data_IF_334717658566
#
_entry.id   IF_334717658566
#
_cell.length_a   1.000
_cell.length_b   1.000
_cell.length_c   1.000
_cell.angle_alpha   90.00
_cell.angle_beta   90.00
_cell.angle_gamma   90.00
#
_symmetry.space_group_name_H-M   'P 1'
#
loop_
_entity.id
_entity.type
_entity.pdbx_description
1 polymer ?
#
# COMPACT_ATOMS: atom_id res chain seq x y z
N UNK A 1 -11.40 13.14 18.39
CA UNK A 1 -10.60 13.77 17.06
C UNK A 1 -8.98 13.85 18.01
N UNK A 2 -7.78 12.97 17.87
CA UNK A 2 -6.96 13.53 18.16
C UNK A 2 -6.24 14.42 17.69
N UNK A 3 -5.40 14.96 18.91
CA UNK A 3 -4.70 16.96 18.65
C UNK A 3 -4.44 16.71 17.75
N UNK A 4 -3.90 17.83 16.86
CA UNK A 4 -3.17 17.91 15.23
C UNK A 4 -1.54 18.54 16.05
N UNK A 5 -1.71 18.39 17.34
CA UNK A 5 -0.49 19.24 18.10
C UNK A 5 0.84 18.10 18.85
N UNK A 6 0.54 16.79 18.95
CA UNK A 6 1.59 16.38 19.89
C UNK A 6 3.35 16.99 19.52
N UNK A 7 3.59 17.07 21.04
CA UNK A 7 4.88 17.27 20.83
C UNK A 7 6.05 16.25 20.07
N UNK A 8 5.85 15.04 20.30
CA UNK A 8 6.10 13.68 20.41
C UNK A 8 6.20 13.43 18.57
N UNK A 9 5.42 14.45 17.98
CA UNK A 9 5.38 14.09 16.18
C UNK A 9 6.29 15.40 15.47
N UNK A 10 7.22 16.50 16.39
CA UNK A 10 8.03 16.92 15.56
C UNK A 10 9.35 16.85 15.71
N UNK A 11 9.54 15.89 16.88
CA UNK A 11 11.13 15.49 17.02
C UNK A 11 11.57 14.80 15.95
N UNK A 12 12.49 14.78 15.51
CA UNK A 12 13.90 14.30 14.78
C UNK A 12 13.57 12.81 15.12
N UNK A 13 13.19 12.05 14.14
CA UNK A 13 13.63 10.86 14.13
C UNK A 13 14.92 10.25 13.16
N UNK A 14 15.39 8.79 14.06
CA UNK A 14 16.40 8.52 13.48
C UNK A 14 16.23 6.97 12.56
N UNK A 15 16.36 6.98 11.59
CA UNK A 15 16.32 5.18 10.78
C UNK A 15 17.27 4.45 10.91
N UNK A 16 17.24 3.54 11.08
CA UNK A 16 18.76 2.97 11.23
C UNK A 16 18.82 1.72 10.11
N UNK A 17 18.94 2.03 9.35
CA UNK A 17 19.02 1.17 7.44
C UNK A 17 20.29 -0.01 7.74
N UNK A 18 20.05 -1.57 7.61
CA UNK A 18 20.95 -1.75 7.47
C UNK A 18 21.42 -2.16 6.18
N UNK A 19 22.48 -2.27 5.52
CA UNK A 19 23.30 -1.71 4.32
C UNK A 19 24.38 -0.73 4.17
N UNK A 20 24.32 -0.27 2.26
CA UNK A 20 25.08 0.48 2.21
C UNK A 20 24.79 2.06 1.95
N UNK A 21 25.67 3.30 2.05
CA UNK A 21 25.00 4.76 2.00
C UNK A 21 24.86 5.05 0.29
N UNK A 22 24.03 5.45 0.06
CA UNK A 22 23.86 6.04 -1.25
C UNK A 22 23.62 7.83 -1.48
N UNK A 23 25.16 8.20 -1.50
CA UNK A 23 25.59 9.64 -1.59
C UNK A 23 24.61 10.34 -2.22
N UNK A 24 24.13 9.53 -3.83
CA UNK A 24 24.15 10.18 -4.93
C UNK A 24 22.02 10.07 -4.92
N UNK A 25 21.56 9.38 -3.79
CA UNK A 25 20.07 9.05 -3.44
C UNK A 25 19.92 7.68 -4.41
N UNK A 26 18.90 7.52 -4.56
CA UNK A 26 18.45 6.20 -5.29
C UNK A 26 17.76 6.26 -6.87
N UNK A 27 18.82 5.93 -7.50
CA UNK A 27 18.79 5.55 -8.81
C UNK A 27 17.27 4.75 -9.23
N UNK A 28 16.23 5.49 -9.52
CA UNK A 28 14.85 4.96 -10.09
C UNK A 28 14.98 3.90 -11.31
N UNK A 29 15.56 4.08 -11.94
CA UNK A 29 16.10 3.70 -13.10
C UNK A 29 17.05 2.40 -13.13
N UNK A 30 17.48 1.76 -11.57
CA UNK A 30 18.22 0.67 -11.51
C UNK A 30 17.49 -0.46 -10.72
N UNK A 31 16.15 0.09 -10.12
CA UNK A 31 15.22 -0.80 -9.20
C UNK A 31 14.19 -1.33 -10.29
N UNK A 32 13.91 -1.01 -11.32
CA UNK A 32 13.32 -1.14 -12.37
C UNK A 32 13.78 -1.86 -13.61
N UNK A 33 14.15 -3.40 -13.56
CA UNK A 33 14.14 -4.09 -14.66
C UNK A 33 13.14 -4.29 -15.55
N UNK A 34 12.49 -3.66 -16.38
CA UNK A 34 11.00 -3.25 -17.11
C UNK A 34 11.12 -2.06 -17.77
N UNK A 35 10.79 -1.67 -18.81
CA UNK A 35 10.20 -0.73 -19.43
C UNK A 35 9.09 0.10 -19.19
N UNK A 36 9.19 0.96 -18.18
CA UNK A 36 8.26 1.84 -18.00
C UNK A 36 8.21 3.31 -17.98
N UNK A 37 7.70 4.17 -18.14
CA UNK A 37 7.77 5.62 -18.37
C UNK A 37 8.86 5.99 -16.96
N UNK A 38 9.43 7.28 -17.78
CA UNK A 38 10.16 7.83 -17.14
C UNK A 38 10.07 8.17 -15.68
N UNK A 39 11.03 7.85 -14.43
CA UNK A 39 10.42 7.96 -13.11
C UNK A 39 9.85 9.32 -13.04
N UNK A 40 8.90 8.86 -12.24
CA UNK A 40 8.50 10.88 -11.78
C UNK A 40 9.80 11.60 -10.93
N UNK A 41 9.73 12.42 -11.06
CA UNK A 41 10.95 13.83 -10.61
C UNK A 41 10.67 13.66 -9.21
N UNK A 42 11.92 13.82 -8.68
CA UNK A 42 12.12 13.63 -7.45
C UNK A 42 11.59 14.93 -6.55
N UNK A 43 11.15 14.82 -5.96
CA UNK A 43 10.14 15.74 -5.03
C UNK A 43 10.67 16.79 -4.16
N UNK A 44 12.09 16.42 -4.01
CA UNK A 44 13.01 17.23 -3.04
C UNK A 44 14.67 17.42 -3.53
N UNK A 45 15.79 17.55 -2.49
CA UNK A 45 17.09 17.25 -2.46
C UNK A 45 17.35 16.20 -1.76
N UNK A 46 18.07 15.11 -1.94
CA UNK A 46 18.61 13.91 -1.05
C UNK A 46 19.21 14.78 0.12
N UNK A 47 18.88 14.21 0.98
CA UNK A 47 19.38 14.44 2.26
C UNK A 47 20.05 13.62 2.50
N UNK A 48 19.77 12.31 2.88
CA UNK A 48 20.29 11.28 2.97
C UNK A 48 20.15 9.93 2.15
N UNK A 49 20.32 8.84 1.92
CA UNK A 49 19.72 7.69 1.27
C UNK A 49 20.49 6.16 1.42
N UNK A 50 20.05 4.89 1.72
CA UNK A 50 20.49 3.76 1.91
C UNK A 50 20.22 2.98 1.11
N UNK A 51 20.78 1.59 0.52
CA UNK A 51 20.04 0.60 0.24
C UNK A 51 20.25 -0.14 1.39
N UNK A 52 19.06 -1.14 1.05
CA UNK A 52 18.61 -1.88 1.96
C UNK A 52 19.00 -3.32 2.06
N UNK A 53 20.46 -3.89 2.65
CA UNK A 53 20.67 -5.20 2.54
C UNK A 53 20.69 -6.12 3.69
N UNK A 54 20.78 -7.44 3.55
CA UNK A 54 21.56 -8.13 5.16
C UNK A 54 22.32 -7.52 5.55
N UNK A 55 22.39 -7.98 6.83
CA UNK A 55 23.29 -7.29 7.88
C UNK A 55 24.78 -8.17 7.86
N UNK A 56 26.00 -7.73 7.28
CA UNK A 56 26.99 -9.10 7.24
C UNK A 56 28.46 -8.23 8.33
N UNK A 57 27.37 -6.90 8.93
CA UNK A 57 28.35 -6.31 10.40
C UNK A 57 27.62 -5.27 10.86
N UNK A 58 28.23 -4.67 11.86
CA UNK A 58 27.76 -3.79 12.57
C UNK A 58 28.56 -2.53 12.06
N UNK A 59 29.34 -2.36 10.85
CA UNK A 59 29.85 -1.40 10.08
C UNK A 59 28.67 -0.81 8.89
N UNK A 60 28.19 -1.89 8.63
CA UNK A 60 26.97 -2.11 7.41
C UNK A 60 25.04 -1.18 8.21
N UNK A 61 25.34 -0.57 8.78
CA UNK A 61 24.37 0.56 9.89
C UNK A 61 24.18 1.77 9.28
N UNK A 62 23.57 2.27 8.30
CA UNK A 62 23.43 4.10 8.13
C UNK A 62 22.13 4.79 9.19
N UNK A 63 22.60 5.44 9.51
CA UNK A 63 21.69 6.34 9.99
C UNK A 63 21.45 7.70 9.22
N UNK A 64 19.70 7.58 8.70
CA UNK A 64 19.65 8.85 8.30
C UNK A 64 18.67 9.41 9.42
N UNK A 65 18.79 10.62 9.69
CA UNK A 65 17.82 11.26 10.13
C UNK A 65 17.03 12.71 9.34
N UNK A 66 15.96 11.89 9.93
CA UNK A 66 15.10 12.89 9.33
C UNK A 66 14.18 13.87 10.23
N UNK A 67 13.65 15.53 10.04
CA UNK A 67 13.19 16.26 10.74
C UNK A 67 11.46 16.23 10.22
N UNK A 68 10.65 15.87 11.00
CA UNK A 68 9.32 16.52 10.84
C UNK A 68 9.04 17.76 10.07
N UNK A 69 8.14 18.16 9.46
CA UNK A 69 8.22 19.17 8.33
C UNK A 69 9.20 20.26 7.79
N UNK A 70 10.37 19.44 7.40
CA UNK A 70 11.63 19.99 7.16
C UNK A 70 11.51 18.85 5.55
N UNK A 71 11.68 17.70 6.06
CA UNK A 71 11.96 16.62 5.40
C UNK A 71 11.08 15.71 5.05
N UNK A 72 11.30 14.49 4.30
CA UNK A 72 10.29 13.59 3.69
C UNK A 72 10.64 11.99 3.62
N UNK A 73 10.51 10.92 4.13
CA UNK A 73 11.22 9.82 4.12
C UNK A 73 10.28 8.77 3.26
N UNK A 74 11.61 8.61 2.16
CA UNK A 74 10.67 7.80 0.95
C UNK A 74 11.53 6.35 1.38
N UNK A 75 10.45 5.10 1.34
CA UNK A 75 10.58 3.54 1.26
C UNK A 75 10.75 3.51 -0.12
N UNK A 76 11.64 2.58 -0.55
CA UNK A 76 11.59 1.81 -2.07
C UNK A 76 11.46 0.76 -1.89
N UNK A 77 10.23 0.27 -2.33
CA UNK A 77 9.85 -1.16 -2.43
C UNK A 77 10.41 -1.81 -3.72
N UNK A 78 11.19 -3.12 -3.40
CA UNK A 78 12.02 -4.23 -4.60
C UNK A 78 10.79 -3.93 -5.47
N UNK A 79 11.16 -3.81 -6.53
CA UNK A 79 9.97 -4.51 -7.83
C UNK A 79 8.56 -3.69 -7.60
N UNK A 80 8.81 -2.39 -6.93
CA UNK A 80 7.32 -1.59 -6.56
C UNK A 80 7.17 -0.43 -6.31
N UNK A 81 6.08 0.43 -5.88
CA UNK A 81 6.33 1.91 -5.35
C UNK A 81 7.48 2.38 -4.64
N UNK A 82 7.34 3.38 -4.58
CA UNK A 82 7.98 4.64 -3.82
C UNK A 82 6.93 5.01 -2.68
N UNK A 83 7.21 4.64 -1.10
CA UNK A 83 6.25 5.12 0.02
C UNK A 83 6.90 6.33 0.19
N UNK A 84 6.47 7.82 0.08
CA UNK A 84 6.95 8.80 0.66
C UNK A 84 5.87 8.87 2.02
N UNK A 85 6.53 9.48 3.19
CA UNK A 85 5.98 9.07 4.63
C UNK A 85 6.58 10.57 4.90
N UNK A 86 5.28 11.05 5.99
CA UNK A 86 6.14 11.84 7.11
C UNK A 86 6.94 11.26 7.93
N UNK A 87 8.03 11.30 8.13
CA UNK A 87 8.91 10.65 9.76
C UNK A 87 8.17 10.32 10.55
N UNK A 88 7.43 10.93 11.12
CA UNK A 88 6.55 10.71 12.31
C UNK A 88 5.16 9.29 11.66
N UNK A 89 5.01 9.05 10.45
CA UNK A 89 4.69 8.18 10.20
C UNK A 89 5.22 6.97 9.37
N UNK A 90 6.59 7.13 8.94
CA UNK A 90 7.50 5.77 8.54
C UNK A 90 7.83 5.93 9.81
N UNK A 91 8.34 6.53 11.01
CA UNK A 91 8.53 5.72 12.53
C UNK A 91 6.96 4.68 12.66
N UNK A 92 5.72 5.14 12.95
CA UNK A 92 5.21 4.75 13.60
C UNK A 92 4.89 2.94 12.48
N UNK A 93 4.62 3.57 11.27
CA UNK A 93 4.94 1.83 10.32
C UNK A 93 5.68 1.23 10.73
N UNK A 94 7.17 1.58 10.75
CA UNK A 94 8.35 0.82 11.22
C UNK A 94 8.30 -0.04 12.67
N UNK A 95 7.97 0.59 13.47
CA UNK A 95 7.72 0.41 14.81
C UNK A 95 6.72 -0.81 15.09
N UNK A 96 5.32 -0.47 14.22
CA UNK A 96 4.19 -1.12 14.13
C UNK A 96 4.68 -2.60 13.50
N UNK A 97 5.90 -2.52 12.49
CA UNK A 97 6.49 -3.58 11.95
C UNK A 97 7.20 -4.94 12.74
N UNK A 98 8.15 -4.03 13.64
CA UNK A 98 9.24 -4.84 14.80
C UNK A 98 8.56 -5.23 15.55
N UNK A 99 7.29 -4.58 16.57
CA UNK A 99 6.51 -5.42 17.34
C UNK A 99 5.62 -6.86 16.51
N UNK A 100 5.86 -6.42 15.54
CA UNK A 100 4.93 -8.08 14.73
C UNK A 100 5.84 -9.64 14.51
N UNK A 101 7.27 -8.87 14.13
CA UNK A 101 7.98 -10.00 14.46
C UNK A 101 8.59 -10.40 15.43
N UNK A 102 8.63 -9.72 16.81
CA UNK A 102 9.13 -10.24 17.97
C UNK A 102 7.78 -11.46 18.27
N UNK A 103 9.04 -12.42 18.56
CA UNK A 103 8.59 -13.73 19.14
C UNK A 103 8.58 -13.54 21.03
N UNK A 104 6.90 -13.34 21.58
CA UNK A 104 7.16 -13.20 22.77
C UNK A 104 8.16 -14.14 23.31
N UNK A 105 9.51 -13.55 23.60
CA UNK A 105 10.75 -14.25 24.72
C UNK A 105 12.11 -12.50 24.86
N UNK A 106 12.18 -11.51 24.00
CA UNK A 106 12.84 -10.63 23.58
C UNK A 106 12.44 -9.18 24.19
N UNK A 107 12.48 -9.13 25.44
CA UNK A 107 11.99 -8.09 26.12
C UNK A 107 13.19 -7.56 26.34
N UNK A 108 13.71 -6.07 25.74
CA UNK A 108 15.16 -5.12 25.77
C UNK A 108 14.92 -4.79 27.31
N UNK A 109 16.33 -4.69 28.13
CA UNK A 109 16.31 -4.15 29.52
C UNK A 109 15.93 -2.72 29.54
N UNK A 110 15.24 -2.85 30.45
CA UNK A 110 14.71 -1.47 30.73
C UNK A 110 16.30 -0.17 30.56
N UNK A 111 15.35 0.99 30.38
CA UNK A 111 16.08 1.90 30.37
C UNK A 111 16.76 2.50 32.14
N UNK A 112 17.89 2.74 31.85
CA UNK A 112 18.44 3.39 33.26
C UNK A 112 17.43 5.08 33.52
N UNK A 113 16.89 5.04 34.43
CA UNK A 113 16.18 6.27 34.63
C UNK A 113 17.73 7.27 35.00
N UNK A 114 17.64 8.79 34.22
CA UNK A 114 18.44 9.65 34.21
C UNK A 114 19.08 10.53 33.36
N UNK A 115 18.71 10.10 31.95
CA UNK A 115 19.29 10.30 30.59
C UNK A 115 18.03 10.64 29.59
N UNK A 116 18.26 12.12 29.28
CA UNK A 116 17.23 12.45 28.27
C UNK A 116 16.69 11.63 27.48
N UNK A 117 15.65 11.43 26.55
CA UNK A 117 15.36 10.01 25.74
C UNK A 117 16.06 10.04 24.77
N UNK A 118 16.84 9.41 24.07
CA UNK A 118 17.42 9.32 22.68
C UNK A 118 16.43 9.93 21.69
N UNK A 119 16.91 10.53 20.84
CA UNK A 119 16.20 10.65 19.11
C UNK A 119 15.70 9.21 19.24
N UNK A 120 14.36 9.06 18.59
CA UNK A 120 13.45 7.65 18.70
C UNK A 120 14.53 7.24 17.35
N UNK A 121 15.03 6.28 17.78
CA UNK A 121 16.11 5.17 16.78
C UNK A 121 15.03 4.26 16.64
N UNK A 122 14.80 4.00 15.21
CA UNK A 122 13.99 3.31 14.18
C UNK A 122 14.49 2.16 13.90
N UNK A 123 14.68 1.10 13.96
CA UNK A 123 15.46 0.14 12.89
C UNK A 123 14.61 -0.47 11.81
N UNK A 124 14.86 -0.18 10.56
CA UNK A 124 14.57 -0.33 8.93
C UNK A 124 14.82 -1.84 9.34
N UNK A 125 13.84 -2.65 8.91
CA UNK A 125 13.62 -4.47 8.33
C UNK A 125 13.80 -4.33 7.35
N UNK A 126 14.62 -5.24 6.76
CA UNK A 126 14.77 -5.29 5.20
C UNK A 126 13.15 -5.67 4.58
N UNK A 127 12.49 -6.56 5.69
CA UNK A 127 11.45 -7.49 5.19
C UNK A 127 10.25 -6.71 6.02
N UNK A 128 9.11 -6.22 5.57
CA UNK A 128 8.11 -5.94 6.01
C UNK A 128 7.09 -7.01 6.03
N UNK A 129 6.20 -7.07 7.53
CA UNK A 129 5.53 -8.63 7.57
C UNK A 129 4.00 -7.49 7.60
N UNK A 130 3.20 -7.74 7.27
CA UNK A 130 1.31 -7.30 7.35
C UNK A 130 0.94 -8.56 8.22
N UNK A 131 0.47 -8.83 9.76
CA UNK A 131 0.07 -10.04 10.45
C UNK A 131 -1.33 -10.01 9.95
N UNK A 132 -2.00 -11.33 9.78
CA UNK A 132 -2.44 -12.04 9.08
C UNK A 132 -2.49 -13.18 8.46
N UNK A 133 -1.36 -13.37 8.21
CA UNK A 133 -1.30 -15.49 7.65
C UNK A 133 -0.77 -16.12 8.75
N UNK A 134 -1.42 -17.46 8.66
CA UNK A 134 -1.19 -18.32 9.24
C UNK A 134 0.35 -19.33 8.10
N UNK A 135 1.20 -19.57 9.11
CA UNK A 135 2.03 -20.47 9.05
C UNK A 135 2.28 -21.35 8.05
N UNK A 136 2.37 -21.43 6.10
CA UNK A 136 2.59 -22.50 5.52
C UNK A 136 2.81 -22.39 4.13
N UNK A 137 2.42 -21.08 3.41
CA UNK A 137 2.87 -21.08 1.78
C UNK A 137 3.64 -19.63 1.55
N UNK A 138 4.54 -20.39 1.37
CA UNK A 138 6.28 -18.90 0.78
C UNK A 138 5.21 -18.07 -0.22
N UNK A 139 4.26 -17.04 0.04
CA UNK A 139 4.07 -16.57 -1.91
C UNK A 139 4.95 -15.28 -1.98
N UNK A 140 5.80 -15.44 -2.36
CA UNK A 140 7.07 -14.00 -2.74
C UNK A 140 6.31 -13.59 -3.32
N UNK A 141 6.17 -12.79 -3.30
CA UNK A 141 5.62 -10.90 -4.10
C UNK A 141 4.39 -11.16 -4.44
N UNK A 142 3.39 -10.52 -3.49
CA UNK A 142 1.99 -9.76 -3.74
C UNK A 142 1.31 -9.64 -2.90
N UNK A 143 1.35 -10.23 -1.43
CA UNK A 143 0.81 -10.56 -0.35
C UNK A 143 1.44 -11.35 0.67
N UNK A 144 3.15 -11.46 0.85
CA UNK A 144 4.20 -11.61 1.58
C UNK A 144 5.24 -10.46 2.22
N UNK A 145 6.00 -10.81 2.81
CA UNK A 145 7.17 -9.66 2.89
C UNK A 145 7.35 -8.99 2.12
N UNK A 146 7.12 -7.44 2.60
CA UNK A 146 7.42 -6.67 1.68
C UNK A 146 9.20 -6.36 1.40
N UNK A 147 9.61 -6.23 0.70
CA UNK A 147 11.24 -6.14 0.55
C UNK A 147 11.39 -4.34 0.22
N UNK A 148 12.10 -4.33 1.36
CA UNK A 148 12.54 -3.16 1.20
C UNK A 148 14.22 -2.46 0.11
N UNK A 149 13.96 -2.48 -1.14
CA UNK A 149 15.55 -2.12 -1.49
C UNK A 149 15.88 -1.00 -1.02
N UNK A 150 15.35 0.32 -0.23
CA UNK A 150 15.99 1.27 0.05
C UNK A 150 15.39 2.02 0.88
N UNK A 151 16.05 2.90 1.13
CA UNK A 151 15.54 4.72 2.43
C UNK A 151 16.05 5.56 2.22
N UNK A 152 15.35 6.67 1.29
CA UNK A 152 16.03 7.73 1.32
C UNK A 152 15.31 8.93 2.05
N UNK A 153 15.63 9.75 2.46
CA UNK A 153 15.45 11.44 3.30
C UNK A 153 15.94 12.26 1.91
N UNK A 154 14.38 13.13 1.74
CA UNK A 154 14.70 14.12 1.11
C UNK A 154 14.23 15.62 1.54
N UNK A 155 14.75 16.44 1.70
CA UNK A 155 14.69 17.83 2.21
C UNK A 155 14.53 19.08 1.32
N UNK A 156 15.00 20.08 1.70
CA UNK A 156 14.05 21.22 1.10
C UNK A 156 13.40 21.25 0.14
N UNK A 157 11.74 20.65 0.61
CA UNK A 157 10.31 21.29 0.69
C UNK A 157 10.21 22.31 0.75
N UNK A 158 9.02 22.96 -0.17
CA UNK A 158 8.31 24.47 0.44
C UNK A 158 7.83 24.00 2.09
N UNK A 159 7.87 24.71 2.82
CA UNK A 159 7.73 24.27 4.75
C UNK A 159 6.23 23.98 4.62
N UNK A 160 4.63 24.18 4.04
CA UNK A 160 3.79 23.98 4.03
C UNK A 160 3.47 22.37 3.13
N UNK A 161 4.63 22.51 2.35
CA UNK A 161 4.17 20.99 1.49
C UNK A 161 4.92 19.76 2.19
N UNK A 162 5.93 20.22 3.21
CA UNK A 162 6.75 18.67 3.61
C UNK A 162 5.67 18.07 4.90
N UNK A 163 4.82 18.70 5.19
CA UNK A 163 3.89 18.41 6.19
C UNK A 163 2.39 17.76 5.71
N UNK A 164 1.99 18.12 4.37
CA UNK A 164 0.73 17.86 3.11
C UNK A 164 1.63 16.94 2.24
N UNK A 165 2.54 16.90 1.77
CA UNK A 165 2.79 15.88 0.86
C UNK A 165 3.56 14.73 0.87
N UNK A 166 3.44 14.21 1.88
CA UNK A 166 3.67 12.76 2.12
C UNK A 166 2.20 12.02 2.10
N UNK A 167 1.35 13.01 2.71
CA UNK A 167 -0.05 12.01 2.97
C UNK A 167 -0.55 12.57 1.07
N UNK A 168 -0.64 13.46 0.09
CA UNK A 168 -1.38 13.94 -0.64
C UNK A 168 -0.56 13.56 -2.18
N UNK A 169 1.16 13.48 -2.00
CA UNK A 169 1.50 12.74 -3.06
C UNK A 169 1.64 11.63 -3.59
N UNK A 170 1.95 10.53 -2.28
CA UNK A 170 1.65 9.29 -2.71
C UNK A 170 0.14 8.82 -2.50
N UNK A 171 -0.53 9.22 -1.55
CA UNK A 171 -2.27 9.39 -1.78
C UNK A 171 -2.49 9.77 -3.49
N UNK A 172 -2.36 10.89 -4.17
CA UNK A 172 -2.75 11.35 -4.96
C UNK A 172 -1.96 10.36 -6.45
N UNK A 173 -0.68 9.75 -6.55
CA UNK A 173 0.18 8.97 -7.28
C UNK A 173 -0.50 7.41 -6.95
N UNK A 174 -1.08 6.68 -5.60
CA UNK A 174 -1.43 5.84 -6.18
C UNK A 174 -2.62 5.50 -6.64
N UNK A 175 -3.69 6.51 -5.95
CA UNK A 175 -4.84 6.92 -6.54
C UNK A 175 -5.49 7.01 -7.65
N UNK A 176 -4.13 8.07 -8.37
CA UNK A 176 -3.98 8.33 -9.59
C UNK A 176 -4.29 7.06 -11.04
N UNK A 177 -4.03 5.89 -9.83
CA UNK A 177 -3.81 4.55 -10.97
C UNK A 177 -4.91 4.31 -11.02
N UNK A 178 -6.16 4.53 -10.71
CA UNK A 178 -7.41 3.67 -10.44
C UNK A 178 -8.27 5.44 -10.58
N UNK A 179 -9.70 5.07 -11.41
CA UNK A 179 -10.52 5.71 -12.05
C UNK A 179 -11.98 4.99 -10.65
N UNK A 180 -12.17 5.59 -9.99
CA UNK A 180 -13.12 5.06 -8.68
C UNK A 180 -14.46 4.30 -9.40
N UNK A 181 -14.49 3.43 -9.28
CA UNK A 181 -16.11 2.41 -10.00
C UNK A 181 -16.25 1.25 -9.89
N UNK A 182 -17.46 0.78 -9.98
CA UNK A 182 -17.74 -0.67 -10.69
C UNK A 182 -17.18 -0.74 -12.08
N UNK A 183 -16.63 -1.94 -12.20
CA UNK A 183 -16.24 -2.02 -13.65
C UNK A 183 -16.71 -3.42 -14.16
N UNK A 184 -17.47 -3.80 -15.22
CA UNK A 184 -17.51 -5.07 -15.93
C UNK A 184 -16.26 -5.49 -16.39
N UNK A 185 -15.60 -7.15 -16.20
CA UNK A 185 -15.15 -7.95 -16.47
C UNK A 185 -14.78 -8.52 -17.76
N UNK A 186 -13.91 -9.53 -18.03
CA UNK A 186 -14.61 -10.02 -19.26
C UNK A 186 -13.04 -11.29 -19.28
N UNK A 187 -13.78 -12.46 -19.49
CA UNK A 187 -12.56 -13.59 -19.32
C UNK A 187 -11.47 -13.49 -20.32
N UNK A 188 -11.62 -12.79 -21.08
CA UNK A 188 -10.29 -12.85 -22.28
C UNK A 188 -9.21 -12.12 -21.44
N UNK A 189 -8.99 -10.99 -21.24
CA UNK A 189 -7.89 -9.92 -20.68
C UNK A 189 -8.10 -9.48 -19.79
N UNK A 190 -7.33 -9.31 -18.75
CA UNK A 190 -7.79 -7.99 -17.27
C UNK A 190 -6.77 -7.30 -17.55
N UNK A 191 -6.25 -5.78 -18.33
CA UNK A 191 -5.88 -5.12 -18.02
C UNK A 191 -6.65 -3.75 -16.90
N UNK A 192 -5.51 -2.97 -17.14
CA UNK A 192 -6.29 -1.59 -16.65
C UNK A 192 -7.36 -1.01 -16.66
N UNK A 193 -8.17 -0.75 -15.75
CA UNK A 193 -9.68 -0.37 -16.07
C UNK A 193 -10.12 0.81 -16.40
N UNK A 194 -9.19 1.89 -15.66
CA UNK A 194 -9.23 3.31 -15.89
C UNK A 194 -9.74 3.62 -16.67
N UNK A 195 -9.90 4.06 -18.12
CA UNK A 195 -10.26 4.38 -19.34
C UNK A 195 -10.78 3.39 -20.39
N UNK A 196 -10.97 2.30 -19.70
CA UNK A 196 -11.23 0.80 -20.25
C UNK A 196 -13.05 1.04 -21.10
N UNK A 197 -13.92 2.06 -21.29
CA UNK A 197 -15.37 1.97 -20.80
C UNK A 197 -16.20 1.15 -20.52
N UNK A 198 -15.65 0.09 -19.63
CA UNK A 198 -16.23 -0.57 -19.33
C UNK A 198 -16.98 -0.33 -17.79
N UNK A 199 -16.93 1.27 -17.54
CA UNK A 199 -17.82 1.61 -16.43
C UNK A 199 -19.07 1.25 -15.79
N UNK A 200 -19.62 0.48 -15.03
CA UNK A 200 -21.01 0.30 -14.73
C UNK A 200 -21.50 1.99 -14.93
N UNK A 201 -22.87 2.16 -15.06
CA UNK A 201 -23.68 3.13 -14.91
C UNK A 201 -25.18 2.24 -14.40
N UNK A 202 -25.87 3.23 -13.23
CA UNK A 202 -26.98 2.46 -12.52
C UNK A 202 -27.97 2.60 -13.77
N UNK A 203 -27.90 2.96 -14.84
CA UNK A 203 -29.08 2.73 -15.87
C UNK A 203 -28.46 1.54 -17.24
N UNK A 204 -27.70 0.99 -16.52
CA UNK A 204 -27.52 -0.63 -17.38
C UNK A 204 -26.89 -1.71 -16.52
N UNK A 205 -28.27 -2.80 -16.84
CA UNK A 205 -28.86 -3.97 -16.33
C UNK A 205 -27.65 -4.51 -16.39
N UNK A 206 -27.16 -4.96 -14.80
CA UNK A 206 -25.98 -5.54 -14.38
C UNK A 206 -26.12 -6.66 -14.21
N UNK A 207 -27.34 -7.38 -14.17
CA UNK A 207 -28.12 -8.74 -13.44
C UNK A 207 -29.89 -8.88 -13.64
N UNK A 208 -30.64 -10.37 -13.80
CA UNK A 208 -31.66 -10.04 -13.26
C UNK A 208 -31.85 -10.21 -11.61
N UNK A 209 -32.86 -9.80 -11.31
CA UNK A 209 -32.92 -9.87 -9.76
C UNK A 209 -32.30 -10.95 -8.73
N UNK A 210 -32.13 -12.04 -9.24
CA UNK A 210 -31.73 -12.97 -8.20
C UNK A 210 -30.93 -13.86 -8.37
N UNK A 211 -29.82 -13.85 -9.77
CA UNK A 211 -28.06 -14.29 -10.23
C UNK A 211 -27.66 -13.26 -9.35
N UNK A 212 -26.27 -13.93 -8.39
CA UNK A 212 -25.58 -13.47 -7.39
C UNK A 212 -24.57 -12.47 -8.95
N UNK A 213 -23.58 -11.54 -8.18
CA UNK A 213 -22.61 -11.00 -9.65
C UNK A 213 -21.85 -11.10 -7.73
N UNK A 214 -20.25 -11.44 -9.24
CA UNK A 214 -19.06 -11.73 -8.14
C UNK A 214 -18.38 -10.32 -8.25
N UNK A 215 -17.94 -9.48 -7.28
CA UNK A 215 -17.23 -8.29 -7.22
C UNK A 215 -15.71 -8.76 -6.95
N UNK A 216 -14.65 -8.58 -7.64
CA UNK A 216 -13.12 -8.51 -7.54
C UNK A 216 -12.92 -7.02 -6.64
N UNK A 217 -12.10 -7.02 -5.34
CA UNK A 217 -12.10 -5.78 -4.77
C UNK A 217 -10.31 -5.87 -4.26
N UNK A 218 -9.32 -5.61 -5.03
CA UNK A 218 -8.16 -4.87 -4.65
C UNK A 218 -7.80 -4.39 -3.68
N UNK A 219 -6.48 -4.77 -3.82
CA UNK A 219 -6.11 -4.00 -2.15
C UNK A 219 -5.27 -2.68 -2.08
N UNK A 220 -4.21 -2.35 -0.99
CA UNK A 220 -3.92 -1.14 -0.94
C UNK A 220 -2.87 -1.17 -2.03
N UNK A 221 -2.32 0.01 -2.77
CA UNK A 221 -0.83 0.22 -3.69
C UNK A 221 -1.20 0.18 -4.74
N UNK A 222 -2.40 -1.04 -5.28
CA UNK A 222 -2.33 -1.49 -6.43
C UNK A 222 -4.15 -1.39 -7.24
N UNK A 223 -3.86 -1.89 -8.41
CA UNK A 223 -5.16 -1.47 -8.85
C UNK A 223 -5.57 -3.26 -9.35
N UNK A 224 -7.06 -3.25 -9.98
CA UNK A 224 -7.06 -4.40 -10.15
C UNK A 224 -6.60 -5.83 -10.94
N UNK A 225 -6.18 -5.20 -11.88
CA UNK A 225 -5.55 -5.70 -12.96
C UNK A 225 -4.16 -6.51 -12.10
N UNK A 226 -3.50 -5.51 -11.81
CA UNK A 226 -2.40 -5.86 -10.97
C UNK A 226 -2.71 -6.90 -9.66
N UNK A 227 -3.48 -6.83 -9.20
CA UNK A 227 -4.14 -7.97 -7.98
C UNK A 227 -4.31 -8.92 -8.56
N UNK A 228 -5.23 -9.34 -9.87
CA UNK A 228 -5.97 -10.04 -9.86
C UNK A 228 -5.50 -10.81 -10.94
N UNK A 229 -4.48 -10.16 -12.16
CA UNK A 229 -4.31 -10.02 -13.63
C UNK A 229 -3.41 -11.63 -13.98
N UNK A 230 -2.67 -11.86 -12.16
CA UNK A 230 -2.12 -13.74 -12.70
C UNK A 230 -3.14 -14.60 -12.60
N UNK A 231 -4.22 -14.48 -12.54
CA UNK A 231 -5.30 -15.58 -12.69
C UNK A 231 -5.70 -15.21 -14.32
N UNK A 232 -5.68 -14.22 -14.57
CA UNK A 232 -5.86 -14.29 -15.95
C UNK A 232 -4.87 -15.00 -17.40
N UNK A 233 -4.00 -14.61 -16.64
CA UNK A 233 -2.06 -15.35 -17.37
C UNK A 233 -2.20 -16.31 -17.56
N UNK A 234 -2.48 -17.12 -15.92
CA UNK A 234 -1.84 -18.46 -15.91
C UNK A 234 -3.41 -19.14 -15.79
N UNK A 235 -4.14 -18.88 -15.41
CA UNK A 235 -4.98 -20.00 -15.25
C UNK A 235 -6.62 -19.52 -15.98
N UNK A 236 -6.37 -19.55 -17.01
CA UNK A 236 -7.52 -18.72 -18.40
C UNK A 236 -8.88 -19.79 -18.38
N UNK A 237 -8.36 -21.02 -18.26
CA UNK A 237 -9.44 -22.27 -18.25
C UNK A 237 -10.28 -21.75 -16.48
N UNK A 238 -9.74 -21.54 -16.15
CA UNK A 238 -10.19 -21.58 -14.59
C UNK A 238 -11.25 -20.40 -14.76
N UNK A 239 -10.34 -18.99 -14.98
CA UNK A 239 -11.08 -17.66 -15.59
C UNK A 239 -12.68 -17.59 -16.32
N UNK A 240 -12.26 -18.79 -16.87
CA UNK A 240 -13.82 -19.26 -18.17
C UNK A 240 -14.59 -19.98 -17.61
N UNK A 241 -14.66 -20.46 -16.45
CA UNK A 241 -15.40 -21.41 -15.76
C UNK A 241 -15.80 -20.63 -14.80
N UNK A 242 -14.93 -19.97 -14.24
CA UNK A 242 -15.67 -18.67 -13.35
C UNK A 242 -16.80 -17.77 -13.48
N UNK A 243 -16.23 -17.43 -15.48
CA UNK A 243 -17.22 -16.70 -15.79
C UNK A 243 -18.55 -17.23 -16.49
N UNK A 244 -18.47 -18.70 -16.75
CA UNK A 244 -19.80 -19.25 -16.97
C UNK A 244 -20.77 -19.28 -15.18
N UNK A 245 -19.72 -20.24 -14.14
CA UNK A 245 -20.62 -20.11 -12.97
C UNK A 245 -21.27 -19.07 -12.98
N UNK A 246 -20.90 -17.67 -12.98
CA UNK A 246 -21.28 -16.01 -12.55
C UNK A 246 -22.43 -16.07 -13.68
N UNK A 247 -22.87 -16.80 -15.00
CA UNK A 247 -22.93 -16.25 -16.56
C UNK A 247 -22.76 -14.51 -16.87
N UNK A 248 -21.92 -14.53 -16.98
CA UNK A 248 -21.18 -13.39 -17.21
C UNK A 248 -20.93 -12.17 -15.99
N UNK A 249 -21.54 -12.27 -14.98
CA UNK A 249 -21.90 -11.46 -13.89
C UNK A 249 -20.53 -11.00 -13.13
N UNK A 250 -19.33 -10.86 -13.49
CA UNK A 250 -18.22 -10.72 -13.59
C UNK A 250 -17.93 -8.88 -12.94
N UNK A 251 -17.37 -8.64 -12.11
CA UNK A 251 -17.03 -7.39 -12.00
C UNK A 251 -15.85 -7.24 -10.98
N UNK A 252 -15.43 -5.93 -11.39
CA UNK A 252 -14.00 -5.18 -9.82
C UNK A 252 -14.89 -3.94 -9.69
N UNK A 253 -14.82 -3.80 -7.89
CA UNK A 253 -14.61 -2.67 -7.46
C UNK A 253 -12.80 -1.62 -7.79
N UNK A 254 -12.34 -0.93 -8.79
CA UNK A 254 -11.32 -0.18 -8.34
C UNK A 254 -11.83 0.84 -7.64
N UNK A 255 -10.75 1.12 -6.37
CA UNK A 255 -11.33 2.27 -5.77
C UNK A 255 -9.98 2.83 -5.31
N UNK A 256 -9.72 3.98 -4.31
CA UNK A 256 -9.01 4.99 -3.87
C UNK A 256 -8.26 3.95 -2.60
N UNK A 257 -7.25 3.52 -2.57
CA UNK A 257 -7.15 2.78 -1.35
C UNK A 257 -6.32 3.67 -0.23
N UNK A 258 -5.80 5.36 -0.35
CA UNK A 258 -5.61 5.78 0.41
C UNK A 258 -6.31 6.87 0.85
N UNK A 259 -6.58 7.71 0.06
CA UNK A 259 -7.42 8.93 0.27
C UNK A 259 -8.95 8.74 0.68
N UNK A 260 -9.09 7.15 0.20
CA UNK A 260 -10.66 7.11 0.66
C UNK A 260 -10.72 6.05 1.53
N UNK A 261 -11.63 6.20 2.68
CA UNK A 261 -12.31 4.69 3.63
C UNK A 261 -12.77 3.95 3.07
N UNK A 262 -12.43 2.62 3.83
CA UNK A 262 -13.66 1.28 3.33
C UNK A 262 -15.30 1.90 3.08
N UNK A 263 -15.48 2.81 4.07
CA UNK A 263 -16.70 3.11 3.77
C UNK A 263 -17.47 3.97 2.60
N UNK A 264 -16.45 4.74 2.40
CA UNK A 264 -16.82 5.51 0.91
C UNK A 264 -16.59 4.38 -0.25
N UNK A 265 -15.77 3.68 -0.27
CA UNK A 265 -15.16 2.46 -1.22
C UNK A 265 -15.92 1.50 -1.10
N UNK A 266 -17.34 1.04 -0.25
CA UNK A 266 -18.00 0.21 -0.26
C UNK A 266 -19.24 1.31 -0.71
N UNK A 267 -19.82 2.48 -0.14
CA UNK A 267 -20.58 3.11 -0.57
C UNK A 267 -20.48 3.33 -2.17
N UNK A 268 -19.31 3.28 -2.93
CA UNK A 268 -18.71 3.32 -4.94
C UNK A 268 -19.90 2.38 -5.03
N UNK A 269 -19.24 1.07 -4.45
CA UNK A 269 -19.92 -0.06 -5.27
C UNK A 269 -21.73 -0.18 -5.12
N UNK A 270 -22.13 0.00 -3.95
CA UNK A 270 -23.90 -0.13 -3.70
C UNK A 270 -24.32 1.25 -4.66
N UNK A 271 -23.52 2.50 -4.45
CA UNK A 271 -24.01 3.25 -5.64
C UNK A 271 -24.26 3.09 -7.11
N UNK A 272 -23.22 2.15 -7.62
CA UNK A 272 -23.09 1.36 -8.62
C UNK A 272 -24.56 0.59 -9.34
N UNK A 273 -24.99 -0.13 -7.96
CA UNK A 273 -26.03 -1.30 -8.40
C UNK A 273 -27.46 -0.95 -7.81
N UNK A 274 -28.16 -1.48 -8.76
CA UNK A 274 -29.94 -1.71 -8.37
C UNK A 274 -30.01 -2.17 -7.14
N UNK A 275 -30.92 -1.62 -6.52
CA UNK A 275 -31.19 -2.09 -5.07
C UNK A 275 -31.60 -3.92 -4.98
N UNK A 276 -31.32 -4.33 -4.13
CA UNK A 276 -31.78 -6.08 -4.49
C UNK A 276 -30.21 -7.33 -4.73
N UNK A 277 -29.39 -6.14 -5.25
CA UNK A 277 -28.62 -6.94 -6.13
C UNK A 277 -27.46 -7.92 -5.07
N UNK A 278 -27.69 -9.42 -4.83
CA UNK A 278 -26.82 -10.31 -4.51
C UNK A 278 -25.43 -9.83 -5.01
N UNK A 279 -24.85 -10.10 -3.88
CA UNK A 279 -23.09 -9.54 -4.22
C UNK A 279 -22.78 -11.02 -3.59
N UNK A 280 -21.65 -11.68 -4.00
CA UNK A 280 -20.46 -12.55 -3.96
C UNK A 280 -19.15 -11.82 -3.97
N UNK A 281 -18.39 -11.78 -3.02
CA UNK A 281 -17.12 -10.93 -3.10
C UNK A 281 -15.99 -11.39 -3.18
N UNK A 282 -14.94 -11.40 -3.57
CA UNK A 282 -13.62 -11.57 -3.56
C UNK A 282 -12.72 -11.02 -3.29
N UNK A 283 -11.87 -11.14 -1.99
CA UNK A 283 -11.33 -9.63 -1.94
C UNK A 283 -9.84 -10.13 -1.37
N UNK A 284 -9.02 -9.31 -1.74
CA UNK A 284 -8.06 -8.91 -1.17
C UNK A 284 -7.08 -7.98 -0.33
N UNK A 285 -6.45 -8.54 1.17
CA UNK A 285 -5.99 -7.20 1.73
C UNK A 285 -6.80 -6.14 2.19
N UNK A 286 -6.84 -4.78 2.25
CA UNK A 286 -7.40 -3.87 2.10
C UNK A 286 -8.87 -4.06 1.61
N UNK A 287 -9.20 -4.44 0.40
CA UNK A 287 -10.44 -5.02 0.27
C UNK A 287 -11.27 -5.38 0.89
N UNK A 288 -10.62 -6.78 1.81
CA UNK A 288 -11.48 -7.08 2.91
C UNK A 288 -12.13 -6.25 3.74
N UNK A 289 -11.76 -4.86 4.35
CA UNK A 289 -12.38 -4.14 4.70
C UNK A 289 -13.40 -3.67 4.70
N UNK A 290 -13.58 -3.25 2.88
CA UNK A 290 -14.74 -2.97 2.25
C UNK A 290 -15.50 -3.70 2.28
N UNK A 291 -15.21 -5.42 2.04
CA UNK A 291 -16.49 -6.11 2.56
C UNK A 291 -17.13 -6.50 3.71
N UNK A 292 -16.27 -6.25 4.99
CA UNK A 292 -16.67 -5.96 5.77
C UNK A 292 -17.44 -4.88 6.25
N UNK A 293 -17.34 -3.68 5.81
CA UNK A 293 -18.32 -2.89 5.79
C UNK A 293 -19.72 -3.50 5.06
N UNK A 294 -19.81 -3.67 3.97
CA UNK A 294 -21.18 -4.47 3.12
C UNK A 294 -21.41 -5.66 3.89
N UNK A 295 -20.99 -6.64 4.46
CA UNK A 295 -21.61 -7.55 4.66
C UNK A 295 -22.66 -7.20 6.64
N UNK A 296 -21.81 -5.93 7.00
CA UNK A 296 -22.67 -5.65 8.84
C UNK A 296 -23.53 -4.53 8.25
N UNK A 297 -23.52 -3.95 7.22
CA UNK A 297 -24.63 -2.97 6.70
C UNK A 297 -25.77 -4.06 6.47
N UNK A 298 -25.24 -5.40 5.56
CA UNK A 298 -26.59 -5.78 4.86
C UNK A 298 -27.41 -6.97 6.02
N UNK A 299 -26.41 -7.15 7.25
CA UNK A 299 -27.13 -7.67 8.54
C UNK A 299 -27.93 -6.62 9.84
N UNK A 300 -28.11 -5.33 9.06
CA UNK A 300 -28.76 -4.35 10.05
C UNK A 300 -30.30 -4.59 9.86
#
# INVERSE_FOLDING_TARGET
>A
MPDPHDPADQQPVTFVVPGQALPGGVDAAAAARGALPQPPARPGRVKAAARVAALRGAADLQRLVAVPGEDIVALHVAGGPVLYLHPANARDLLLAQAAAGATRGQAAPAPRVGAAPPPAEVAVAAALRWRGQEPGTPTRGLLGDVVLAAVEVLTGLAKDEAADFAASRVVQHVDAQVDAGLYRLTPEALGPLAGSGRKVTPAQPLAPADAPLLVLIHGTFVETASTFGKLWALYPERVRQLFAHYGGRVCALDHETLGRSPIANARTLVEALPAGTRLHLATHSRGGLVAEVLARVAHA
#
